data_IF_819507255674
#
_entry.id   IF_819507255674
#
_cell.length_a   1.000
_cell.length_b   1.000
_cell.length_c   1.000
_cell.angle_alpha   90.00
_cell.angle_beta   90.00
_cell.angle_gamma   90.00
#
_symmetry.space_group_name_H-M   'P 1'
#
loop_
_entity.id
_entity.type
_entity.pdbx_description
1 polymer ?
#
# COMPACT_ATOMS: atom_id res chain seq x y z
N UNK A 1 -24.18 9.92 4.75
CA UNK A 1 -23.02 9.44 5.64
C UNK A 1 -21.76 9.77 4.86
N UNK A 2 -20.65 9.75 5.64
CA UNK A 2 -19.14 10.28 5.15
C UNK A 2 -19.18 9.30 4.09
N UNK A 3 -18.57 9.55 3.14
CA UNK A 3 -17.99 9.16 1.51
C UNK A 3 -16.01 8.24 1.96
N UNK A 4 -16.10 7.00 2.03
CA UNK A 4 -14.89 6.63 2.79
C UNK A 4 -14.00 6.28 1.75
N UNK A 5 -13.17 6.73 1.75
CA UNK A 5 -12.00 6.92 0.86
C UNK A 5 -10.70 6.07 1.50
N UNK A 6 -10.12 5.02 0.80
CA UNK A 6 -9.02 4.15 1.09
C UNK A 6 -8.03 4.32 0.06
N UNK A 7 -7.05 3.96 0.75
CA UNK A 7 -5.26 4.23 0.30
C UNK A 7 -4.32 2.83 0.10
N UNK A 8 -4.23 2.49 -0.78
CA UNK A 8 -3.28 0.88 -0.46
C UNK A 8 -2.02 1.49 -0.48
N UNK A 9 -0.95 1.27 0.65
CA UNK A 9 0.52 1.62 0.11
C UNK A 9 0.97 0.55 0.23
N UNK A 10 2.25 0.24 -0.26
CA UNK A 10 3.06 -1.03 0.30
C UNK A 10 3.77 -1.23 -1.27
N UNK A 11 3.94 -2.56 -1.21
CA UNK A 11 4.59 -3.35 -2.70
C UNK A 11 4.24 -4.29 -3.53
N UNK A 12 4.13 -4.66 -4.17
CA UNK A 12 3.69 -5.57 -5.40
C UNK A 12 2.52 -6.72 -4.84
N UNK A 13 2.34 -7.01 -3.32
CA UNK A 13 1.56 -7.43 -3.19
C UNK A 13 0.22 -6.52 -3.47
N UNK A 14 0.42 -4.93 -2.23
CA UNK A 14 -0.57 -4.21 -2.50
C UNK A 14 -0.84 -4.18 -4.16
N UNK A 15 -0.35 -3.44 -4.95
CA UNK A 15 -0.55 -3.68 -6.01
C UNK A 15 -1.34 -4.14 -6.91
N UNK A 16 -1.28 -5.28 -6.14
CA UNK A 16 -1.49 -6.67 -6.78
C UNK A 16 -0.98 -7.44 -8.09
N UNK A 17 0.11 -7.39 -8.25
CA UNK A 17 0.81 -8.42 -9.23
C UNK A 17 0.81 -9.97 -9.47
N UNK A 18 0.22 -9.66 -10.78
CA UNK A 18 -0.26 -11.16 -10.37
C UNK A 18 -1.35 -11.70 -10.73
N UNK A 19 -2.29 -10.40 -10.00
CA UNK A 19 -4.01 -10.97 -9.53
C UNK A 19 -5.03 -10.48 -11.26
N UNK A 20 -5.46 -12.17 -11.52
CA UNK A 20 -5.94 -11.86 -13.05
C UNK A 20 -7.95 -11.58 -12.17
N UNK A 21 -8.14 -10.08 -12.52
CA UNK A 21 -9.17 -9.53 -12.25
C UNK A 21 -10.29 -9.06 -13.46
N UNK A 22 -11.64 -9.43 -13.40
CA UNK A 22 -12.14 -8.67 -14.77
C UNK A 22 -11.90 -7.35 -15.42
N UNK A 23 -12.14 -6.82 -16.83
CA UNK A 23 -12.40 -5.80 -17.18
C UNK A 23 -12.85 -4.78 -16.15
N UNK A 24 -12.10 -3.38 -15.88
CA UNK A 24 -12.70 -2.51 -15.19
C UNK A 24 -12.42 -2.71 -13.74
N UNK A 25 -12.01 -3.67 -12.93
CA UNK A 25 -11.40 -4.13 -11.68
C UNK A 25 -9.99 -3.67 -11.23
N UNK A 26 -10.11 -3.19 -10.42
CA UNK A 26 -8.52 -2.95 -9.47
C UNK A 26 -7.95 -4.13 -9.05
N UNK A 27 -7.24 -3.84 -9.23
CA UNK A 27 -6.16 -5.69 -9.13
C UNK A 27 -5.63 -5.03 -7.46
N UNK A 28 -5.18 -6.58 -6.63
CA UNK A 28 -4.86 -6.60 -5.35
C UNK A 28 -5.64 -6.55 -4.55
N UNK A 29 -5.47 -6.95 -3.35
CA UNK A 29 -6.23 -7.40 -1.81
C UNK A 29 -6.69 -5.92 -1.27
N UNK A 30 -6.37 -4.73 -1.08
CA UNK A 30 -6.80 -3.30 -1.07
C UNK A 30 -7.30 -3.06 -1.66
N UNK A 31 -7.94 -3.07 -3.29
CA UNK A 31 -9.00 -2.97 -3.68
C UNK A 31 -9.85 -3.39 -3.53
N UNK A 32 -9.87 -4.62 -3.40
CA UNK A 32 -10.79 -5.64 -2.98
C UNK A 32 -11.59 -5.62 -1.75
N UNK A 33 -10.70 -5.02 -0.75
CA UNK A 33 -10.92 -4.50 -0.02
C UNK A 33 -11.62 -3.10 0.29
N UNK A 34 -11.17 -2.30 -0.17
CA UNK A 34 -12.27 -1.27 -0.46
C UNK A 34 -13.66 -1.21 -1.37
N UNK A 35 -13.71 -2.43 -2.36
CA UNK A 35 -15.20 -2.37 -2.59
C UNK A 35 -15.56 -3.08 -1.55
N UNK A 36 -15.80 -4.41 -0.51
CA UNK A 36 -15.99 -4.86 0.20
C UNK A 36 -16.61 -3.78 1.22
N UNK A 37 -15.87 -2.85 1.55
CA UNK A 37 -16.46 -2.24 2.49
C UNK A 37 -17.25 -0.64 1.92
N UNK A 38 -17.18 -0.60 0.74
CA UNK A 38 -18.24 0.58 0.18
C UNK A 38 -17.64 1.57 -0.29
N UNK A 39 -16.38 1.57 -0.43
CA UNK A 39 -15.36 2.87 -0.43
C UNK A 39 -15.58 3.51 -1.57
N UNK A 40 -16.05 4.64 -1.52
CA UNK A 40 -16.77 5.83 -2.83
C UNK A 40 -15.00 6.13 -3.58
N UNK A 41 -13.96 6.03 -2.82
CA UNK A 41 -12.23 6.35 -3.48
C UNK A 41 -11.59 5.13 -3.25
N UNK A 42 -10.66 4.96 -3.91
CA UNK A 42 -9.59 4.11 -3.73
C UNK A 42 -8.59 4.77 -4.43
N UNK A 43 -7.52 4.56 -3.91
CA UNK A 43 -5.88 5.35 -4.43
C UNK A 43 -5.20 3.62 -3.83
N UNK A 44 -4.41 3.28 -5.24
CA UNK A 44 -3.16 2.66 -4.90
C UNK A 44 -2.10 3.14 -5.17
N UNK A 45 -0.87 3.19 -4.05
CA UNK A 45 0.20 4.22 -4.35
C UNK A 45 1.48 3.09 -4.23
N UNK A 46 1.20 1.39 -3.95
CA UNK A 46 2.08 0.21 -3.74
C UNK A 46 2.58 0.20 -5.00
N UNK A 47 4.05 -0.14 -4.86
CA UNK A 47 5.14 -0.43 -6.04
C UNK A 47 5.95 -1.67 -5.94
N UNK A 48 5.79 -2.11 -7.07
CA UNK A 48 6.79 -3.61 -7.38
C UNK A 48 7.99 -3.48 -6.50
N UNK A 49 8.54 -4.24 -5.92
CA UNK A 49 9.83 -4.17 -5.40
C UNK A 49 10.18 -3.25 -3.67
N UNK A 50 9.30 -2.48 -3.86
CA UNK A 50 9.08 -1.33 -2.65
C UNK A 50 9.39 -1.74 -1.20
N UNK A 51 10.37 -1.45 -0.74
CA UNK A 51 10.70 -1.56 1.05
C UNK A 51 10.36 -0.25 1.85
N UNK A 52 10.21 -0.56 3.22
CA UNK A 52 10.04 -0.03 4.26
C UNK A 52 10.11 1.77 3.88
N UNK A 53 11.19 1.97 3.64
CA UNK A 53 12.15 3.23 3.13
C UNK A 53 11.50 3.75 2.30
N UNK A 54 10.77 3.30 0.99
CA UNK A 54 10.45 3.59 -0.13
C UNK A 54 8.52 4.16 0.07
N UNK A 55 8.22 3.70 1.10
CA UNK A 55 6.68 3.44 1.68
C UNK A 55 7.23 5.62 2.11
N UNK A 56 8.19 6.00 3.41
CA UNK A 56 8.02 7.03 3.69
C UNK A 56 8.75 8.34 2.75
N UNK A 57 9.66 7.89 2.04
CA UNK A 57 9.76 8.66 1.06
C UNK A 57 8.79 8.82 -0.16
N UNK A 58 8.41 8.11 -0.72
CA UNK A 58 7.46 7.93 -1.72
C UNK A 58 6.28 8.29 -1.98
N UNK A 59 5.68 7.41 -0.74
CA UNK A 59 3.85 7.19 -0.86
C UNK A 59 3.45 7.98 0.25
N UNK A 60 4.30 8.15 0.99
CA UNK A 60 3.09 8.44 2.53
C UNK A 60 2.96 10.07 2.42
N UNK A 61 3.64 10.96 1.48
CA UNK A 61 3.52 12.26 1.44
C UNK A 61 1.84 12.40 0.28
N UNK A 62 1.80 11.70 -0.22
CA UNK A 62 0.85 11.33 -1.13
C UNK A 62 -0.40 10.81 -0.74
N UNK A 63 -0.25 9.88 0.13
CA UNK A 63 -1.25 9.37 0.94
C UNK A 63 -2.09 10.60 1.95
N UNK A 64 -1.09 11.12 2.52
CA UNK A 64 -1.54 12.29 3.16
C UNK A 64 -2.18 13.33 2.65
N UNK A 65 -1.52 13.77 1.46
CA UNK A 65 -2.57 14.34 0.56
C UNK A 65 -4.21 14.29 0.20
N UNK A 66 -4.04 12.56 -0.51
CA UNK A 66 -4.92 12.24 -0.46
C UNK A 66 -6.41 12.26 0.79
N UNK A 67 -6.00 12.70 1.85
CA UNK A 67 -7.16 12.54 3.03
C UNK A 67 -7.70 11.41 2.69
N UNK A 68 -7.24 10.32 3.19
CA UNK A 68 -7.86 8.61 3.08
C UNK A 68 -8.64 8.81 4.84
N UNK A 69 -9.85 7.89 4.77
CA UNK A 69 -10.32 7.72 6.00
C UNK A 69 -9.97 6.22 6.63
N UNK A 70 -9.47 5.40 5.78
CA UNK A 70 -8.53 4.44 5.88
C UNK A 70 -7.25 3.91 4.85
N UNK A 71 -6.24 3.58 5.30
CA UNK A 71 -5.37 3.42 4.76
C UNK A 71 -4.73 1.64 5.52
N UNK A 72 -4.16 1.18 4.22
CA UNK A 72 -3.83 -0.32 4.00
C UNK A 72 -2.43 -0.16 3.53
N UNK A 73 -1.76 -0.70 4.92
CA UNK A 73 -0.34 -1.12 4.44
C UNK A 73 0.41 -2.86 4.39
N UNK A 74 1.19 -3.13 3.40
CA UNK A 74 1.40 -4.16 3.25
C UNK A 74 2.65 -3.84 3.05
N UNK A 75 3.90 -4.16 3.80
CA UNK A 75 5.76 -3.61 3.41
C UNK A 75 6.19 -4.30 4.34
N UNK A 76 7.68 -4.23 3.60
CA UNK A 76 8.78 -6.01 4.35
C UNK A 76 9.38 -6.60 3.97
N UNK A 77 8.18 -7.75 3.03
CA UNK A 77 8.82 -8.69 2.17
C UNK A 77 10.02 -8.57 1.35
N UNK A 78 9.90 -7.29 0.76
CA UNK A 78 11.26 -6.75 -0.25
C UNK A 78 12.28 -6.58 0.83
N UNK A 79 12.20 -5.86 2.42
CA UNK A 79 13.39 -5.84 2.89
C UNK A 79 14.14 -7.29 3.72
N UNK A 80 13.10 -7.83 3.81
CA UNK A 80 13.90 -9.14 4.30
C UNK A 80 14.14 -10.05 3.42
N UNK A 81 14.15 -10.24 2.09
CA UNK A 81 14.04 -10.79 0.86
C UNK A 81 16.01 -10.59 0.49
N UNK A 82 16.28 -9.32 0.67
CA UNK A 82 17.40 -9.11 0.36
C UNK A 82 18.84 -9.48 0.99
N UNK A 83 19.77 -9.32 0.86
CA UNK A 83 21.32 -8.84 1.31
C UNK A 83 21.60 -8.06 2.52
N UNK A 84 20.86 -7.61 2.03
CA UNK A 84 21.33 -6.29 3.30
C UNK A 84 20.28 -5.86 4.23
N UNK A 85 19.58 -6.91 4.62
CA UNK A 85 18.12 -6.80 5.68
C UNK A 85 18.73 -5.66 7.12
N UNK A 86 18.23 -5.64 7.52
CA UNK A 86 18.53 -5.43 8.76
C UNK A 86 17.53 -4.60 9.71
N UNK A 87 16.71 -5.75 10.44
CA UNK A 87 15.75 -5.59 11.17
C UNK A 87 15.41 -4.16 12.41
N UNK A 88 16.29 -3.94 12.86
CA UNK A 88 16.68 -2.77 13.71
C UNK A 88 16.53 -1.37 12.56
N UNK A 89 16.92 -1.17 11.51
CA UNK A 89 16.99 0.06 10.43
C UNK A 89 15.35 -0.14 9.79
N UNK A 90 14.63 -1.40 9.54
CA UNK A 90 13.53 -1.15 9.70
C UNK A 90 12.38 -0.54 10.56
N UNK A 91 12.52 -1.44 11.50
CA UNK A 91 11.72 -1.05 12.24
C UNK A 91 12.04 0.60 12.89
N UNK A 92 12.81 1.24 12.74
CA UNK A 92 12.92 2.85 13.08
C UNK A 92 12.44 3.72 11.41
N UNK A 93 12.34 2.85 10.43
CA UNK A 93 11.75 3.97 9.28
C UNK A 93 10.27 4.00 9.24
N UNK A 94 10.06 2.55 9.98
CA UNK A 94 8.67 2.38 10.41
C UNK A 94 7.80 3.31 11.15
N UNK A 95 8.98 4.12 11.74
CA UNK A 95 8.40 4.58 13.14
C UNK A 95 8.55 6.40 13.12
N UNK A 96 9.22 6.46 11.83
CA UNK A 96 9.99 7.88 11.30
C UNK A 96 8.41 8.35 10.37
#
# INVERSE_FOLDING_TARGET
MKSLRVVGLGDSVTAGVGDLVPAGHTPGWAAHLAVALGASDYLCLARTGARMRDVVAEQLADAVAFKPDLVTLLIGGNDVLRSDFNPVRVAREARD
#
